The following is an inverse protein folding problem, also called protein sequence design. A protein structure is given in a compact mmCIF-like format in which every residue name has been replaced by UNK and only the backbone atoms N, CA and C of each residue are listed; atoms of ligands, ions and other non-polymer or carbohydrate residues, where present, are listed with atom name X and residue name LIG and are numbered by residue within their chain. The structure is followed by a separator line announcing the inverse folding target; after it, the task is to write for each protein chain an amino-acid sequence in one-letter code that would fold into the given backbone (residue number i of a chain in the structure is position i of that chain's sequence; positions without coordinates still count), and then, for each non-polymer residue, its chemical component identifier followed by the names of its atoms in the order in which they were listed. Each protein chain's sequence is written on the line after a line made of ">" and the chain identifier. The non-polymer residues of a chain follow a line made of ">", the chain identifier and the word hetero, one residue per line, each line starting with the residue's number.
data_IF_151524984659
#
_entry.id   IF_151524984659
#
_cell.length_a   1.000
_cell.length_b   1.000
_cell.length_c   1.000
_cell.angle_alpha   90.00
_cell.angle_beta   90.00
_cell.angle_gamma   90.00
#
_symmetry.space_group_name_H-M   'P 1'
#
loop_
_entity.id
_entity.type
_entity.pdbx_description
1 polymer ?
#
# COMPACT_ATOMS: atom_id res chain seq x y z
N UNK A 1 -36.48 -23.20 51.98
CA UNK A 1 -36.25 -24.52 51.08
C UNK A 1 -35.90 -24.37 49.65
N UNK A 2 -34.73 -25.52 49.69
CA UNK A 2 -34.09 -25.87 48.60
C UNK A 2 -34.38 -26.36 47.72
N UNK A 3 -35.00 -25.89 46.47
CA UNK A 3 -35.39 -26.68 45.99
C UNK A 3 -34.61 -27.84 45.20
N UNK A 4 -35.41 -29.12 45.70
CA UNK A 4 -34.54 -30.35 45.60
C UNK A 4 -34.74 -31.43 43.71
N UNK A 5 -33.99 -30.61 43.17
CA UNK A 5 -34.11 -31.54 42.21
C UNK A 5 -33.87 -33.19 41.87
N UNK A 6 -34.66 -33.78 42.13
CA UNK A 6 -34.00 -35.41 42.77
C UNK A 6 -33.55 -35.80 41.18
N UNK A 7 -33.62 -35.64 39.71
CA UNK A 7 -32.71 -35.96 38.98
C UNK A 7 -33.12 -35.16 37.46
N UNK A 8 -32.07 -35.16 37.33
CA UNK A 8 -32.03 -34.47 35.46
C UNK A 8 -31.15 -35.40 34.70
N UNK A 9 -32.15 -35.45 33.21
CA UNK A 9 -31.55 -35.93 32.16
C UNK A 9 -31.23 -35.07 31.22
N UNK A 10 -30.26 -35.62 30.41
CA UNK A 10 -29.56 -34.99 29.18
C UNK A 10 -29.59 -35.38 28.22
N UNK A 11 -29.72 -35.45 27.18
CA UNK A 11 -29.86 -35.42 25.63
C UNK A 11 -28.81 -34.71 24.90
N UNK A 12 -27.75 -35.81 24.25
CA UNK A 12 -26.56 -34.95 23.82
C UNK A 12 -26.85 -36.20 22.19
N UNK A 13 -26.61 -35.55 20.81
CA UNK A 13 -26.39 -35.81 19.71
C UNK A 13 -25.68 -35.49 19.20
N UNK A 14 -24.34 -36.49 18.04
CA UNK A 14 -23.34 -36.03 17.58
C UNK A 14 -23.79 -36.13 15.60
N UNK A 15 -23.83 -35.32 15.41
CA UNK A 15 -24.19 -35.68 13.81
C UNK A 15 -22.97 -35.82 13.25
N UNK A 16 -22.76 -36.61 11.71
CA UNK A 16 -22.40 -36.46 10.80
C UNK A 16 -21.11 -35.68 10.73
N UNK A 17 -21.37 -34.62 11.16
CA UNK A 17 -20.28 -33.55 10.66
C UNK A 17 -19.78 -32.52 11.86
N UNK A 18 -19.52 -33.25 12.28
CA UNK A 18 -19.69 -33.32 14.05
C UNK A 18 -19.80 -32.05 15.17
N UNK A 19 -21.06 -31.77 14.87
CA UNK A 19 -22.22 -30.70 14.95
C UNK A 19 -22.62 -31.68 16.29
N UNK A 20 -22.72 -30.89 17.77
CA UNK A 20 -23.36 -31.15 18.66
C UNK A 20 -24.70 -30.60 19.19
N UNK A 21 -25.51 -31.44 19.55
CA UNK A 21 -26.88 -31.14 19.87
C UNK A 21 -27.31 -31.37 21.48
N UNK A 22 -27.86 -30.55 22.12
CA UNK A 22 -29.00 -30.41 23.44
C UNK A 22 -29.84 -30.39 23.77
N UNK A 23 -30.54 -31.56 23.87
CA UNK A 23 -31.79 -31.54 24.14
C UNK A 23 -32.62 -31.12 22.41
N UNK A 24 -32.30 -31.61 21.44
CA UNK A 24 -33.04 -31.27 19.98
C UNK A 24 -32.07 -29.98 19.43
N UNK A 25 -31.24 -29.05 20.30
CA UNK A 25 -30.87 -27.69 20.01
C UNK A 25 -29.16 -27.73 19.67
N UNK A 26 -28.80 -27.07 18.64
CA UNK A 26 -27.66 -26.90 18.31
C UNK A 26 -27.10 -26.09 19.56
N UNK A 27 -25.90 -26.40 19.93
CA UNK A 27 -25.28 -26.10 20.78
C UNK A 27 -23.71 -25.72 20.22
N UNK A 28 -23.09 -24.25 20.53
CA UNK A 28 -21.72 -24.22 19.94
C UNK A 28 -20.54 -24.74 19.84
N UNK A 29 -20.64 -26.25 20.70
CA UNK A 29 -19.88 -27.12 20.96
C UNK A 29 -19.72 -27.74 19.97
N UNK A 30 -18.51 -28.62 19.63
CA UNK A 30 -17.89 -29.28 18.25
C UNK A 30 -16.97 -30.72 18.86
N UNK A 31 -17.02 -31.15 18.02
CA UNK A 31 -16.29 -32.71 17.96
C UNK A 31 -14.94 -32.32 17.25
N UNK A 32 -13.57 -31.43 17.90
CA UNK A 32 -12.15 -31.58 17.93
C UNK A 32 -11.82 -32.50 17.58
N UNK A 33 -10.87 -32.44 16.21
CA UNK A 33 -9.89 -33.57 15.72
C UNK A 33 -8.27 -33.54 16.75
N UNK A 34 -8.25 -35.23 16.86
CA UNK A 34 -6.78 -34.96 17.67
C UNK A 34 -6.01 -36.00 16.73
N UNK A 35 -5.03 -36.25 17.59
CA UNK A 35 -3.78 -37.73 16.33
C UNK A 35 -4.49 -38.63 16.46
N UNK A 36 -5.10 -39.34 17.64
CA UNK A 36 -5.56 -40.62 17.76
C UNK A 36 -6.96 -40.74 17.14
N UNK A 37 -8.03 -39.93 17.50
CA UNK A 37 -9.03 -39.85 18.02
C UNK A 37 -9.99 -38.32 17.33
N UNK A 38 -11.06 -38.65 17.31
CA UNK A 38 -12.06 -37.01 17.56
C UNK A 38 -11.99 -37.26 18.73
N UNK A 39 -12.13 -35.70 19.60
CA UNK A 39 -12.27 -35.68 20.77
C UNK A 39 -13.56 -34.90 20.83
N UNK A 40 -14.68 -35.01 21.56
CA UNK A 40 -15.92 -34.10 22.01
C UNK A 40 -15.49 -33.83 23.73
N UNK A 41 -15.33 -32.60 23.63
CA UNK A 41 -15.37 -32.22 25.38
C UNK A 41 -16.51 -31.26 25.49
N UNK A 42 -17.33 -31.80 26.47
CA UNK A 42 -18.69 -30.68 26.96
C UNK A 42 -18.55 -30.48 28.32
N UNK A 43 -18.74 -29.45 28.90
CA UNK A 43 -19.38 -29.27 30.24
C UNK A 43 -20.58 -29.29 30.13
N UNK A 44 -21.26 -30.15 30.66
CA UNK A 44 -23.01 -30.78 30.84
C UNK A 44 -23.68 -29.70 32.30
N UNK A 45 -22.43 -29.81 33.14
CA UNK A 45 -23.32 -29.12 34.39
C UNK A 45 -22.12 -27.95 34.96
N UNK A 46 -22.34 -27.11 35.52
CA UNK A 46 -21.42 -26.13 35.64
C UNK A 46 -21.83 -25.44 36.83
N UNK A 47 -21.69 -25.28 38.56
CA UNK A 47 -22.54 -24.43 38.85
C UNK A 47 -23.42 -23.69 39.30
N UNK A 48 -24.50 -25.23 38.98
CA UNK A 48 -25.65 -24.19 38.76
C UNK A 48 -26.53 -23.97 40.19
N UNK A 49 -25.82 -23.84 41.22
CA UNK A 49 -26.47 -23.32 42.38
C UNK A 49 -27.80 -24.55 42.96
N UNK A 50 -27.67 -25.98 42.52
CA UNK A 50 -28.82 -26.91 42.64
C UNK A 50 -28.05 -28.10 43.41
N UNK A 51 -28.51 -29.00 44.24
CA UNK A 51 -28.16 -30.43 44.59
C UNK A 51 -28.91 -31.07 43.26
N UNK A 52 -27.90 -32.37 42.59
CA UNK A 52 -28.87 -33.12 41.88
C UNK A 52 -28.46 -34.60 42.78
N UNK A 53 -29.23 -35.41 43.50
CA UNK A 53 -29.32 -36.80 43.57
C UNK A 53 -28.68 -37.62 42.20
N UNK A 54 -29.41 -37.36 40.84
CA UNK A 54 -28.46 -38.31 39.85
C UNK A 54 -28.74 -37.63 38.71
N UNK A 55 -27.90 -37.41 38.00
CA UNK A 55 -27.43 -36.61 36.91
C UNK A 55 -27.39 -37.93 35.52
N UNK A 56 -27.98 -37.75 34.97
CA UNK A 56 -27.81 -38.98 33.45
C UNK A 56 -27.44 -38.31 32.12
N UNK A 57 -26.47 -38.45 31.54
CA UNK A 57 -26.40 -37.57 30.39
C UNK A 57 -26.27 -38.83 29.25
N UNK A 58 -26.89 -39.15 28.34
CA UNK A 58 -27.14 -39.65 27.35
C UNK A 58 -26.39 -39.26 25.78
N UNK A 59 -25.29 -39.69 25.07
CA UNK A 59 -24.58 -39.41 23.99
C UNK A 59 -24.88 -40.46 22.84
N UNK A 60 -25.95 -39.47 22.07
CA UNK A 60 -26.00 -40.64 20.98
C UNK A 60 -24.97 -39.88 19.82
N UNK A 61 -24.34 -41.05 18.79
CA UNK A 61 -23.20 -40.93 18.01
C UNK A 61 -23.68 -41.20 16.63
N UNK A 62 -23.36 -40.74 15.74
CA UNK A 62 -23.75 -40.69 14.59
C UNK A 62 -23.06 -42.34 13.90
N UNK A 63 -22.56 -42.98 13.72
CA UNK A 63 -22.97 -44.37 13.62
C UNK A 63 -22.48 -45.43 14.83
N UNK A 64 -22.22 -46.48 14.56
CA UNK A 64 -22.24 -47.66 15.39
C UNK A 64 -20.82 -48.21 16.07
N UNK A 65 -20.16 -47.23 16.85
CA UNK A 65 -18.25 -47.01 17.44
C UNK A 65 -18.58 -46.96 18.81
N UNK A 66 -19.67 -46.91 19.52
CA UNK A 66 -19.65 -46.40 20.89
C UNK A 66 -18.75 -47.63 21.90
N UNK A 67 -18.70 -49.18 21.16
CA UNK A 67 -17.97 -49.87 21.97
C UNK A 67 -16.46 -49.24 21.33
N UNK A 68 -16.02 -48.66 20.28
CA UNK A 68 -14.40 -48.07 20.21
C UNK A 68 -14.48 -47.16 21.01
N UNK A 69 -15.12 -46.28 21.04
CA UNK A 69 -14.88 -44.44 21.50
C UNK A 69 -14.69 -44.76 23.15
N UNK A 70 -13.76 -44.64 23.66
CA UNK A 70 -12.79 -44.40 25.07
C UNK A 70 -14.16 -43.11 25.85
N UNK A 71 -15.06 -43.37 26.65
CA UNK A 71 -15.68 -42.26 27.29
C UNK A 71 -14.99 -42.11 28.63
N UNK A 72 -14.85 -40.92 29.23
CA UNK A 72 -14.75 -40.09 30.21
C UNK A 72 -15.48 -39.25 31.00
N UNK A 73 -15.79 -39.42 31.96
CA UNK A 73 -16.38 -38.35 32.68
C UNK A 73 -15.21 -37.58 34.24
N UNK A 74 -14.97 -36.35 33.95
CA UNK A 74 -14.25 -35.34 34.19
C UNK A 74 -15.53 -34.83 35.67
N UNK A 75 -15.35 -35.18 36.64
CA UNK A 75 -16.31 -34.35 38.03
C UNK A 75 -15.19 -33.52 38.47
N UNK A 76 -15.60 -32.61 38.89
CA UNK A 76 -14.91 -31.47 40.15
C UNK A 76 -15.25 -30.89 40.71
N UNK A 77 -15.46 -30.83 42.15
CA UNK A 77 -16.12 -30.28 43.17
C UNK A 77 -17.14 -30.98 43.96
N UNK A 78 -17.21 -32.47 44.23
CA UNK A 78 -18.37 -32.57 45.12
C UNK A 78 -19.19 -33.13 44.23
N UNK A 79 -18.77 -34.77 43.86
CA UNK A 79 -19.53 -35.82 42.99
C UNK A 79 -19.23 -37.28 43.79
N UNK A 80 -19.95 -38.00 43.89
CA UNK A 80 -19.90 -38.92 44.85
C UNK A 80 -19.48 -40.13 44.15
N UNK A 81 -19.99 -40.30 43.01
CA UNK A 81 -19.38 -41.31 42.20
C UNK A 81 -19.72 -40.92 40.88
N UNK A 82 -19.19 -40.86 39.46
CA UNK A 82 -19.54 -40.84 38.09
C UNK A 82 -18.46 -41.60 37.38
N UNK A 83 -19.53 -42.42 36.71
CA UNK A 83 -19.27 -43.35 35.59
C UNK A 83 -19.61 -43.18 34.22
N UNK A 84 -19.21 -44.24 32.96
CA UNK A 84 -19.55 -44.11 31.78
C UNK A 84 -19.75 -45.20 31.19
N UNK A 85 -20.63 -45.97 30.95
CA UNK A 85 -20.76 -47.13 29.96
C UNK A 85 -21.31 -47.17 28.64
N UNK A 86 -21.22 -48.08 27.88
CA UNK A 86 -22.02 -48.09 26.57
C UNK A 86 -23.31 -48.44 27.00
N UNK A 87 -24.37 -48.36 26.41
CA UNK A 87 -25.42 -48.25 26.51
C UNK A 87 -25.69 -49.20 24.96
N UNK A 88 -26.12 -48.79 24.23
CA UNK A 88 -25.70 -49.64 22.62
C UNK A 88 -24.76 -48.97 21.82
N UNK A 89 -24.76 -49.83 20.86
CA UNK A 89 -23.81 -50.23 19.22
C UNK A 89 -23.56 -48.24 19.00
N UNK A 90 -24.56 -47.20 19.11
CA UNK A 90 -24.01 -45.96 18.85
C UNK A 90 -24.37 -44.48 20.50
N UNK A 91 -24.94 -45.47 21.36
CA UNK A 91 -25.23 -44.78 22.66
C UNK A 91 -24.23 -45.04 24.01
N UNK A 92 -23.99 -43.70 24.10
CA UNK A 92 -23.40 -43.88 25.63
C UNK A 92 -23.69 -43.21 26.93
N UNK A 93 -24.09 -43.41 27.91
CA UNK A 93 -24.55 -43.43 29.23
C UNK A 93 -23.63 -42.46 30.31
N UNK A 94 -23.51 -41.18 30.68
CA UNK A 94 -22.61 -40.99 31.32
C UNK A 94 -23.71 -40.78 32.99
N UNK A 95 -23.25 -41.24 34.14
CA UNK A 95 -24.29 -41.04 35.48
C UNK A 95 -23.15 -40.63 36.24
N UNK A 96 -23.69 -39.49 37.32
CA UNK A 96 -23.28 -39.06 38.51
C UNK A 96 -24.15 -39.01 38.74
N UNK A 97 -23.60 -39.07 40.50
CA UNK A 97 -24.88 -39.02 41.93
C UNK A 97 -24.08 -38.02 42.75
N UNK A 98 -25.07 -37.86 43.19
CA UNK A 98 -24.85 -36.70 44.71
C UNK A 98 -23.93 -35.62 44.37
N UNK A 99 -24.35 -34.74 43.00
CA UNK A 99 -23.83 -34.00 42.37
C UNK A 99 -24.20 -32.38 43.58
N UNK A 100 -23.01 -31.93 43.85
CA UNK A 100 -23.06 -30.61 44.52
C UNK A 100 -23.55 -29.38 44.18
N UNK A 101 -23.67 -28.35 44.58
CA UNK A 101 -23.90 -26.70 44.16
C UNK A 101 -23.27 -26.40 43.59
N UNK A 102 -21.97 -26.58 43.51
CA UNK A 102 -20.76 -26.03 42.74
C UNK A 102 -19.86 -27.24 42.05
N UNK A 103 -20.61 -28.09 42.21
CA UNK A 103 -19.66 -29.40 40.92
C UNK A 103 -19.67 -29.18 39.41
N UNK A 104 -18.93 -29.06 38.87
CA UNK A 104 -18.76 -28.78 37.52
C UNK A 104 -18.14 -30.28 36.60
N UNK A 105 -19.13 -30.70 35.87
CA UNK A 105 -19.13 -31.92 35.15
C UNK A 105 -18.54 -31.79 33.84
N UNK A 106 -17.64 -32.31 33.23
CA UNK A 106 -17.33 -32.60 31.60
C UNK A 106 -17.26 -34.02 31.36
N UNK A 107 -18.04 -34.29 30.08
CA UNK A 107 -18.28 -35.08 29.62
C UNK A 107 -16.93 -35.59 28.57
N UNK A 108 -16.17 -36.48 28.40
CA UNK A 108 -15.27 -36.48 27.37
C UNK A 108 -15.63 -37.95 26.43
N UNK A 109 -16.15 -37.76 25.32
CA UNK A 109 -15.89 -39.06 24.50
C UNK A 109 -14.70 -39.29 23.65
N UNK A 110 -13.92 -39.69 23.09
CA UNK A 110 -12.64 -40.30 22.66
C UNK A 110 -13.08 -41.19 21.30
N UNK A 111 -13.73 -40.70 20.50
CA UNK A 111 -14.20 -41.36 18.84
C UNK A 111 -13.07 -41.58 18.02
N UNK A 112 -12.92 -43.05 17.33
CA UNK A 112 -12.16 -43.31 17.09
C UNK A 112 -12.50 -42.54 15.18
N UNK A 113 -11.25 -42.75 14.63
CA UNK A 113 -11.08 -41.42 13.24
C UNK A 113 -11.96 -42.29 12.01
N UNK A 114 -12.50 -40.51 11.51
CA UNK A 114 -12.89 -41.48 10.42
C UNK A 114 -14.58 -41.57 9.92
N UNK A 115 -14.67 -41.72 11.58
CA UNK A 115 -16.62 -42.00 12.17
C UNK A 115 -17.35 -40.47 11.68
N UNK A 116 -16.50 -39.35 11.87
CA UNK A 116 -17.14 -37.71 11.85
C UNK A 116 -16.62 -37.07 10.71
N UNK A 117 -16.89 -37.03 9.73
CA UNK A 117 -16.88 -36.40 8.38
C UNK A 117 -16.20 -34.75 8.66
N UNK A 118 -15.81 -34.50 9.49
CA UNK A 118 -15.50 -32.86 9.97
C UNK A 118 -15.12 -32.14 9.01
N UNK A 119 -15.33 -30.96 8.73
CA UNK A 119 -15.79 -29.70 7.76
C UNK A 119 -14.50 -29.36 7.18
N UNK A 120 -13.89 -29.12 6.30
CA UNK A 120 -12.53 -29.24 5.84
C UNK A 120 -11.22 -28.14 5.89
N UNK A 121 -12.36 -27.21 6.79
CA UNK A 121 -10.89 -26.28 7.45
C UNK A 121 -10.80 -26.30 8.81
N UNK A 122 -11.70 -27.22 9.35
CA UNK A 122 -11.36 -28.11 11.24
C UNK A 122 -10.22 -28.46 10.55
N UNK A 123 -9.78 -29.59 9.68
CA UNK A 123 -9.44 -30.62 8.81
C UNK A 123 -7.88 -29.90 8.82
N UNK A 124 -7.65 -28.53 7.97
CA UNK A 124 -6.81 -27.75 7.44
C UNK A 124 -5.81 -27.12 9.10
N UNK A 125 -7.11 -27.01 9.88
CA UNK A 125 -6.83 -26.32 11.18
C UNK A 125 -5.74 -26.82 11.83
N UNK A 126 -6.59 -27.85 12.21
CA UNK A 126 -5.56 -29.16 12.63
C UNK A 126 -4.45 -29.56 12.27
N UNK A 127 -4.32 -29.95 10.77
CA UNK A 127 -2.87 -29.65 10.27
C UNK A 127 -2.13 -28.85 10.63
N UNK A 128 -2.21 -27.80 10.12
CA UNK A 128 -1.79 -26.74 10.63
C UNK A 128 -1.09 -26.62 12.01
N UNK A 129 -2.42 -26.73 12.98
CA UNK A 129 -1.52 -26.40 14.56
C UNK A 129 -0.95 -27.98 15.03
N UNK A 130 -0.97 -29.31 14.00
CA UNK A 130 -0.08 -30.27 14.29
C UNK A 130 1.39 -30.35 14.22
N UNK A 131 1.84 -28.87 13.37
CA UNK A 131 3.21 -28.63 13.70
C UNK A 131 3.91 -27.98 14.63
N UNK A 132 4.92 -28.63 14.73
CA UNK A 132 5.83 -27.80 16.08
C UNK A 132 6.33 -26.42 15.34
N UNK A 133 6.61 -25.71 16.90
CA UNK A 133 6.47 -24.55 16.89
C UNK A 133 7.64 -23.82 16.04
N UNK A 134 8.92 -24.52 16.14
CA UNK A 134 10.16 -24.38 15.32
C UNK A 134 10.05 -24.53 13.64
N UNK A 135 8.86 -25.40 13.33
CA UNK A 135 8.80 -25.13 12.15
C UNK A 135 7.87 -24.15 11.38
N UNK A 136 6.70 -23.08 12.18
CA UNK A 136 6.15 -21.82 12.08
C UNK A 136 7.75 -21.12 12.04
N UNK A 137 8.04 -21.12 13.34
CA UNK A 137 9.48 -20.27 13.01
C UNK A 137 10.54 -19.98 12.00
N UNK A 138 10.36 -21.21 11.26
CA UNK A 138 11.65 -21.38 10.46
C UNK A 138 10.51 -20.55 9.16
N UNK A 139 9.47 -21.03 9.06
CA UNK A 139 8.86 -20.17 7.63
C UNK A 139 8.05 -19.23 7.98
N UNK A 140 7.59 -18.57 9.30
CA UNK A 140 7.92 -17.07 9.15
C UNK A 140 9.34 -16.12 9.00
N UNK A 141 10.50 -16.84 9.11
CA UNK A 141 11.37 -16.18 9.05
C UNK A 141 11.96 -16.45 7.24
N UNK A 142 11.94 -17.59 6.70
CA UNK A 142 12.27 -17.78 5.05
C UNK A 142 11.37 -17.46 4.31
N UNK A 143 10.43 -17.39 4.50
CA UNK A 143 9.32 -16.81 3.65
C UNK A 143 9.56 -15.25 3.05
N UNK A 144 9.29 -14.35 3.87
CA UNK A 144 9.33 -12.58 4.19
C UNK A 144 11.22 -12.57 3.47
N UNK A 145 11.88 -13.21 4.22
CA UNK A 145 13.52 -13.38 3.71
C UNK A 145 13.63 -13.81 1.93
N UNK A 146 13.12 -14.41 1.53
CA UNK A 146 12.90 -15.07 0.05
C UNK A 146 12.23 -14.42 -0.47
N UNK A 147 10.81 -13.47 -0.20
CA UNK A 147 10.27 -12.47 -0.90
C UNK A 147 10.53 -11.13 -0.83
N UNK A 148 11.67 -10.67 -0.23
CA UNK A 148 12.69 -10.00 -0.10
C UNK A 148 14.09 -9.85 -0.97
N UNK A 149 14.77 -11.11 -0.72
CA UNK A 149 15.47 -11.50 -1.89
C UNK A 149 15.45 -10.98 -3.50
N UNK A 150 13.75 -11.98 -3.50
CA UNK A 150 13.39 -11.42 -5.36
C UNK A 150 12.89 -10.28 -5.97
N UNK A 151 12.50 -9.41 -5.17
CA UNK A 151 12.12 -8.33 -4.88
C UNK A 151 13.37 -7.54 -5.21
N UNK A 152 14.64 -7.70 -4.46
CA UNK A 152 15.81 -7.00 -4.61
C UNK A 152 16.39 -7.58 -5.98
N UNK A 153 16.34 -8.87 -6.20
CA UNK A 153 16.93 -9.32 -7.50
C UNK A 153 15.87 -8.80 -8.59
N UNK A 154 14.63 -8.60 -8.73
CA UNK A 154 13.77 -8.35 -9.65
C UNK A 154 14.36 -6.36 -9.68
N UNK A 155 14.68 -5.82 -8.76
CA UNK A 155 14.76 -4.70 -8.82
C UNK A 155 15.63 -4.51 -9.43
N UNK A 156 16.83 -5.20 -8.61
CA UNK A 156 18.58 -5.41 -9.66
C UNK A 156 18.36 -5.72 -10.96
N UNK A 157 17.88 -6.25 -11.44
CA UNK A 157 17.98 -6.49 -13.14
C UNK A 157 17.31 -5.75 -13.84
N UNK A 158 16.01 -5.08 -13.02
CA UNK A 158 15.49 -3.95 -13.70
C UNK A 158 16.42 -2.66 -13.99
N UNK A 159 16.92 -2.15 -12.71
CA UNK A 159 17.92 -1.73 -12.72
C UNK A 159 19.04 -1.73 -13.76
N UNK A 160 19.45 -3.01 -14.17
CA UNK A 160 20.61 -2.91 -15.09
C UNK A 160 20.20 -3.35 -16.45
N UNK A 161 18.78 -3.43 -16.29
CA UNK A 161 18.40 -3.43 -18.32
C UNK A 161 17.93 -2.05 -18.58
N UNK A 162 17.47 -1.09 -17.80
CA UNK A 162 17.52 -0.15 -17.87
C UNK A 162 18.56 1.12 -17.68
N UNK A 163 19.56 0.92 -17.63
CA UNK A 163 21.18 1.50 -17.44
C UNK A 163 21.03 2.55 -18.81
N UNK A 164 21.16 3.68 -18.86
CA UNK A 164 21.33 4.48 -19.71
C UNK A 164 22.93 4.55 -20.17
N UNK A 165 23.82 4.62 -21.38
CA UNK A 165 24.97 5.07 -21.22
C UNK A 165 25.03 6.86 -21.43
N UNK A 166 25.71 7.69 -20.60
CA UNK A 166 26.03 8.50 -21.01
C UNK A 166 26.98 9.35 -22.01
N UNK A 167 26.67 10.17 -23.15
CA UNK A 167 27.48 10.03 -24.21
C UNK A 167 28.72 10.64 -23.72
N UNK A 168 30.00 10.99 -23.85
CA UNK A 168 31.28 11.60 -23.49
C UNK A 168 31.14 12.72 -24.19
N UNK A 169 30.80 12.98 -25.30
CA UNK A 169 30.49 13.96 -26.28
C UNK A 169 29.22 15.12 -25.42
N UNK A 170 29.20 16.22 -24.91
CA UNK A 170 28.90 17.44 -24.87
C UNK A 170 27.11 17.75 -26.50
N UNK A 171 26.14 17.92 -26.24
CA UNK A 171 25.31 18.27 -27.29
C UNK A 171 25.03 19.77 -26.71
N UNK A 172 25.20 20.88 -27.41
CA UNK A 172 24.71 22.38 -27.34
C UNK A 172 23.21 22.84 -27.37
N UNK A 173 22.58 22.21 -27.90
CA UNK A 173 21.27 22.55 -27.70
C UNK A 173 20.13 21.30 -27.81
N UNK A 174 19.10 21.66 -27.37
CA UNK A 174 17.91 20.34 -27.02
C UNK A 174 17.70 19.58 -28.09
N UNK A 175 18.02 17.88 -28.25
CA UNK A 175 18.12 16.90 -29.05
C UNK A 175 16.85 17.27 -29.95
N UNK A 176 15.58 17.30 -28.94
CA UNK A 176 14.30 17.60 -29.48
C UNK A 176 13.75 18.51 -28.39
N UNK A 177 12.68 18.85 -29.81
CA UNK A 177 11.35 19.83 -28.98
C UNK A 177 10.56 19.05 -28.21
N UNK A 178 10.88 18.58 -26.80
CA UNK A 178 10.09 18.11 -26.05
C UNK A 178 9.81 19.13 -24.78
N UNK A 179 8.58 18.77 -24.37
CA UNK A 179 8.20 20.10 -23.31
C UNK A 179 8.94 19.56 -22.06
N UNK A 180 9.73 20.19 -21.06
CA UNK A 180 10.05 19.93 -20.50
C UNK A 180 9.99 19.34 -19.05
N UNK A 181 8.40 18.81 -18.87
CA UNK A 181 7.72 18.06 -18.46
C UNK A 181 8.18 16.59 -18.76
N UNK A 182 7.88 16.42 -19.99
CA UNK A 182 8.27 15.15 -20.91
C UNK A 182 9.50 14.76 -20.60
N UNK A 183 10.57 15.42 -20.78
CA UNK A 183 11.80 15.19 -20.63
C UNK A 183 12.43 14.80 -19.22
N UNK A 184 11.74 15.37 -17.95
CA UNK A 184 11.63 15.07 -16.59
C UNK A 184 10.97 13.90 -16.28
N UNK A 185 9.83 13.67 -17.30
CA UNK A 185 9.33 12.15 -17.40
C UNK A 185 10.02 10.50 -17.72
N UNK A 186 11.02 11.48 -18.88
CA UNK A 186 12.12 10.30 -19.20
C UNK A 186 13.19 10.25 -18.68
N UNK A 187 13.58 11.03 -17.47
CA UNK A 187 14.82 10.72 -16.93
C UNK A 187 14.15 10.13 -15.64
N UNK A 188 13.67 10.90 -14.65
CA UNK A 188 12.84 10.17 -13.14
C UNK A 188 11.59 9.17 -13.19
N UNK A 189 11.08 9.24 -14.56
CA UNK A 189 9.52 8.54 -15.07
C UNK A 189 8.68 8.92 -13.65
N UNK A 190 8.76 10.38 -12.85
CA UNK A 190 8.13 10.87 -12.13
C UNK A 190 7.72 12.07 -12.56
N UNK A 191 6.10 12.32 -12.77
CA UNK A 191 6.41 13.80 -12.41
C UNK A 191 6.29 15.06 -10.68
N UNK A 192 6.88 15.20 -10.56
CA UNK A 192 7.57 16.24 -9.17
C UNK A 192 7.32 17.38 -9.26
N UNK A 193 7.67 18.67 -8.77
CA UNK A 193 8.06 19.79 -8.63
C UNK A 193 8.63 20.38 -9.25
N UNK A 194 9.21 19.97 -9.94
CA UNK A 194 10.42 20.62 -11.15
C UNK A 194 9.78 20.30 -12.43
N UNK A 195 9.12 19.48 -12.60
CA UNK A 195 8.19 18.97 -14.04
C UNK A 195 7.37 20.02 -13.90
N UNK A 196 6.71 20.60 -13.07
CA UNK A 196 5.58 21.28 -12.71
C UNK A 196 6.33 23.15 -12.88
N UNK A 197 7.11 22.99 -12.17
CA UNK A 197 7.73 24.86 -12.34
C UNK A 197 8.52 25.25 -13.80
N UNK A 198 8.83 23.83 -14.58
CA UNK A 198 9.94 24.32 -15.30
C UNK A 198 8.67 24.34 -16.87
N UNK A 199 7.51 23.78 -16.68
CA UNK A 199 6.08 23.71 -17.45
C UNK A 199 5.78 25.10 -17.14
N UNK A 200 5.63 25.58 -16.16
CA UNK A 200 5.58 27.05 -15.70
C UNK A 200 6.39 28.12 -16.69
N UNK A 201 7.27 28.04 -15.85
CA UNK A 201 8.39 28.75 -16.91
C UNK A 201 8.82 28.57 -18.69
N UNK A 202 8.79 27.79 -19.25
CA UNK A 202 8.25 27.06 -20.19
C UNK A 202 7.01 27.98 -21.27
N UNK A 203 5.85 27.99 -19.90
CA UNK A 203 4.30 28.77 -20.77
C UNK A 203 4.87 30.26 -20.65
N UNK A 204 5.74 30.71 -19.67
CA UNK A 204 6.31 31.90 -19.39
C UNK A 204 6.65 32.68 -20.57
N UNK A 205 8.09 31.52 -20.83
CA UNK A 205 8.77 32.28 -22.15
C UNK A 205 7.95 31.71 -23.72
N UNK A 206 6.91 31.09 -23.62
CA UNK A 206 6.15 31.38 -24.98
C UNK A 206 5.00 32.32 -24.58
N UNK A 207 4.79 33.40 -23.47
CA UNK A 207 4.17 34.07 -23.79
C UNK A 207 2.86 34.10 -23.15
N UNK A 208 2.40 32.77 -22.63
CA UNK A 208 0.89 32.57 -22.30
C UNK A 208 1.17 33.20 -21.04
N UNK A 209 2.02 32.95 -19.72
CA UNK A 209 1.96 33.42 -18.76
C UNK A 209 2.94 34.80 -18.32
N UNK A 210 2.60 35.41 -17.32
CA UNK A 210 4.11 35.74 -16.44
C UNK A 210 3.80 35.31 -14.76
N UNK A 211 5.23 35.57 -14.30
CA UNK A 211 5.40 35.24 -12.98
C UNK A 211 5.92 36.57 -11.99
N UNK A 212 5.33 36.61 -11.07
CA UNK A 212 5.30 37.93 -9.97
C UNK A 212 5.86 37.68 -8.92
N UNK A 213 7.31 37.57 -8.39
CA UNK A 213 7.92 37.45 -7.30
C UNK A 213 7.34 38.91 -6.22
N UNK A 214 6.87 37.89 -5.12
CA UNK A 214 6.35 38.61 -4.09
C UNK A 214 7.24 37.94 -2.68
N UNK A 215 7.32 39.04 -1.51
CA UNK A 215 7.82 38.28 -0.63
C UNK A 215 7.50 37.72 0.50
N UNK A 216 6.54 36.79 0.11
CA UNK A 216 5.97 35.38 0.67
C UNK A 216 5.58 34.42 -0.24
N UNK A 217 5.93 34.66 -1.59
CA UNK A 217 5.80 33.91 -2.52
C UNK A 217 5.70 34.08 -4.05
N UNK A 218 4.77 33.34 -4.95
CA UNK A 218 4.78 33.59 -6.56
C UNK A 218 2.97 33.51 -7.00
N UNK A 219 3.26 34.65 -7.23
CA UNK A 219 1.67 34.88 -8.34
C UNK A 219 1.80 34.76 -9.65
N UNK A 220 0.86 34.38 -10.57
CA UNK A 220 1.33 34.05 -12.13
C UNK A 220 -0.03 34.57 -12.54
N UNK A 221 0.29 35.41 -13.20
CA UNK A 221 -0.69 36.28 -14.53
C UNK A 221 -1.07 35.66 -16.05
N UNK A 222 -2.33 36.16 -16.81
CA UNK A 222 -2.65 35.41 -17.41
C UNK A 222 -1.92 36.26 -18.42
N UNK A 223 -1.82 36.07 -19.91
CA UNK A 223 -0.92 37.12 -21.08
C UNK A 223 -2.06 36.42 -21.85
N UNK A 224 -1.52 35.56 -22.87
CA UNK A 224 -2.19 35.41 -24.33
C UNK A 224 -2.50 33.58 -24.19
N UNK A 225 -3.32 33.21 -24.49
CA UNK A 225 -4.29 31.92 -24.20
C UNK A 225 -4.51 31.36 -25.53
N UNK A 226 -4.52 32.55 -26.82
CA UNK A 226 -4.72 31.85 -28.18
C UNK A 226 -3.77 31.33 -28.96
N UNK A 227 -2.75 30.40 -28.42
CA UNK A 227 -1.93 29.96 -28.94
C UNK A 227 -2.12 28.29 -28.58
N UNK A 228 -1.15 27.20 -29.70
CA UNK A 228 -1.13 25.95 -29.61
C UNK A 228 -0.43 25.92 -27.89
N UNK A 229 -1.46 25.24 -27.30
CA UNK A 229 -0.92 24.51 -25.99
C UNK A 229 -1.90 22.99 -25.97
N UNK A 230 -0.77 22.44 -25.48
CA UNK A 230 -0.82 20.87 -25.38
C UNK A 230 -2.15 20.69 -24.14
N UNK A 231 -2.56 19.42 -24.45
CA UNK A 231 -3.43 19.27 -23.38
C UNK A 231 -3.00 19.23 -22.25
N UNK A 232 -2.14 18.85 -21.66
CA UNK A 232 -2.13 19.23 -19.78
C UNK A 232 -1.48 19.97 -20.16
N UNK A 233 -0.40 21.15 -20.74
CA UNK A 233 -0.46 22.44 -19.89
C UNK A 233 -2.00 23.53 -20.84
N UNK A 234 -3.18 23.02 -21.24
CA UNK A 234 -4.43 23.73 -20.79
C UNK A 234 -5.14 23.12 -19.13
N UNK A 235 -4.51 22.11 -19.10
CA UNK A 235 -5.08 21.20 -17.56
C UNK A 235 -4.64 22.62 -16.70
N UNK A 236 -3.34 22.56 -16.45
CA UNK A 236 -2.58 23.69 -15.00
C UNK A 236 -2.80 25.12 -15.76
N UNK A 237 -3.15 25.65 -16.68
CA UNK A 237 -3.56 26.89 -16.98
C UNK A 237 -4.81 26.63 -16.42
N UNK A 238 -5.91 25.97 -16.74
CA UNK A 238 -7.44 25.76 -16.43
C UNK A 238 -7.20 25.90 -14.55
N UNK A 239 -6.17 25.51 -14.52
CA UNK A 239 -5.94 25.28 -12.80
C UNK A 239 -5.83 26.43 -11.96
N UNK A 240 -4.65 27.11 -12.48
CA UNK A 240 -4.21 28.37 -12.12
C UNK A 240 -5.34 29.46 -12.19
N UNK A 241 -5.84 29.66 -13.54
CA UNK A 241 -6.59 30.48 -13.93
C UNK A 241 -8.05 30.71 -14.37
N UNK A 242 -8.86 29.36 -13.39
CA UNK A 242 -10.52 29.47 -13.41
C UNK A 242 -11.48 29.93 -12.80
N UNK A 243 -12.34 30.44 -13.79
CA UNK A 243 -12.92 31.80 -13.70
C UNK A 243 -12.80 33.08 -13.08
N UNK A 244 -12.93 33.90 -14.41
CA UNK A 244 -12.91 35.90 -14.54
C UNK A 244 -11.90 36.49 -13.78
N UNK A 245 -11.30 37.01 -15.21
CA UNK A 245 -11.67 38.37 -14.83
C UNK A 245 -11.19 39.67 -13.54
N UNK A 246 -10.46 39.81 -12.85
CA UNK A 246 -10.02 40.38 -11.69
C UNK A 246 -10.94 39.81 -10.20
N UNK A 247 -9.73 38.63 -9.89
CA UNK A 247 -9.50 38.00 -8.09
C UNK A 247 -8.42 38.76 -7.21
N UNK A 248 -9.01 38.58 -6.00
CA UNK A 248 -7.80 39.70 -5.08
C UNK A 248 -6.87 38.83 -5.49
N UNK A 249 -5.56 39.14 -4.79
CA UNK A 249 -4.16 38.38 -4.67
C UNK A 249 -4.53 37.51 -3.56
N UNK A 250 -5.09 37.88 -2.53
CA UNK A 250 -5.15 36.63 -1.13
C UNK A 250 -5.83 35.39 -2.17
N UNK A 251 -7.24 35.56 -2.57
CA UNK A 251 -8.21 34.20 -3.75
C UNK A 251 -6.98 33.25 -4.03
N UNK A 252 -5.97 34.22 -4.96
CA UNK A 252 -5.18 33.06 -5.74
C UNK A 252 -4.34 32.40 -5.17
N UNK A 253 -3.60 32.65 -3.84
CA UNK A 253 -2.79 32.00 -3.07
C UNK A 253 -3.75 31.17 -2.30
N UNK A 254 -4.58 31.41 -1.75
CA UNK A 254 -6.03 30.53 -0.91
C UNK A 254 -6.34 29.25 -1.54
N UNK A 255 -6.84 29.52 -3.18
CA UNK A 255 -7.20 28.89 -3.82
C UNK A 255 -5.83 28.12 -4.56
N UNK A 256 -4.84 28.09 -4.96
CA UNK A 256 -4.10 27.53 -5.77
C UNK A 256 -3.50 26.68 -4.35
N UNK A 257 -3.41 26.78 -3.04
CA UNK A 257 -2.97 26.19 -1.81
C UNK A 257 -4.06 25.01 -2.00
N UNK A 258 -5.08 25.49 -1.80
CA UNK A 258 -6.58 24.52 -1.32
C UNK A 258 -6.89 23.74 -2.83
N UNK A 259 -6.39 23.86 -3.90
CA UNK A 259 -7.45 23.34 -5.12
C UNK A 259 -6.49 22.62 -5.63
N UNK A 260 -5.05 21.98 -5.97
CA UNK A 260 -4.25 20.97 -6.59
C UNK A 260 -4.45 19.47 -5.93
N UNK A 261 -5.38 19.41 -4.92
CA UNK A 261 -6.02 17.87 -4.74
C UNK A 261 -6.80 17.21 -5.88
N UNK A 262 -7.15 18.12 -7.11
CA UNK A 262 -8.40 17.88 -7.64
C UNK A 262 -8.05 16.82 -9.15
N UNK A 263 -8.82 15.84 -9.26
CA UNK A 263 -8.91 14.87 -10.63
C UNK A 263 -8.10 15.78 -12.09
N UNK A 264 -8.02 16.86 -11.96
CA UNK A 264 -7.25 17.66 -12.69
C UNK A 264 -5.64 17.54 -12.89
N UNK A 265 -4.87 17.53 -11.73
CA UNK A 265 -3.59 16.84 -11.45
C UNK A 265 -3.26 15.69 -11.79
N UNK A 266 -3.96 14.99 -10.99
CA UNK A 266 -4.05 13.05 -12.31
C UNK A 266 -4.25 12.95 -13.44
N UNK A 267 -5.40 13.92 -14.16
CA UNK A 267 -5.25 14.16 -15.92
C UNK A 267 -4.01 14.80 -16.26
N UNK A 268 -3.30 16.05 -15.63
CA UNK A 268 -2.07 16.89 -16.13
C UNK A 268 -1.07 15.51 -16.14
N UNK A 269 -0.95 14.78 -15.15
CA UNK A 269 0.04 13.59 -15.01
C UNK A 269 0.06 12.54 -15.89
N UNK A 270 -1.36 12.01 -15.72
CA UNK A 270 -1.85 11.14 -17.02
C UNK A 270 -1.64 11.26 -18.66
N UNK A 271 -1.87 12.68 -18.54
CA UNK A 271 -1.50 13.32 -20.00
C UNK A 271 -0.21 13.45 -20.11
N UNK A 272 1.20 14.15 -19.71
CA UNK A 272 1.84 13.88 -20.32
C UNK A 272 3.02 12.22 -20.01
N UNK A 273 2.33 12.31 -19.34
CA UNK A 273 2.86 9.92 -19.72
C UNK A 273 2.32 9.41 -20.69
N UNK A 274 0.82 9.74 -21.26
CA UNK A 274 0.18 9.17 -22.60
C UNK A 274 1.08 9.91 -23.56
N UNK A 275 1.84 11.24 -23.35
CA UNK A 275 2.43 11.63 -24.41
C UNK A 275 3.53 11.36 -24.50
N UNK A 276 4.73 10.66 -23.59
CA UNK A 276 5.44 10.42 -23.28
C UNK A 276 5.52 8.69 -24.10
N UNK A 277 4.24 7.68 -23.64
CA UNK A 277 4.14 6.50 -24.50
C UNK A 277 3.97 6.80 -25.50
N UNK A 278 2.87 7.64 -26.40
CA UNK A 278 2.85 8.30 -27.57
C UNK A 278 4.03 8.83 -28.40
N UNK A 279 4.61 8.75 -28.06
CA UNK A 279 6.04 9.31 -28.38
C UNK A 279 7.22 8.30 -28.76
N UNK A 280 6.76 7.07 -28.29
CA UNK A 280 6.98 5.67 -27.96
C UNK A 280 8.13 5.35 -27.08
N UNK A 281 8.30 6.36 -26.07
CA UNK A 281 9.39 6.76 -24.94
C UNK A 281 9.53 5.41 -23.93
N UNK A 282 7.69 4.87 -23.29
CA UNK A 282 7.97 3.83 -22.80
C UNK A 282 7.13 2.52 -23.49
N UNK A 283 7.56 1.44 -23.08
CA UNK A 283 6.55 0.34 -23.38
C UNK A 283 5.41 0.40 -23.09
N UNK A 284 4.81 0.39 -22.07
CA UNK A 284 3.70 1.15 -21.38
C UNK A 284 3.44 1.97 -20.57
N UNK A 285 2.05 2.66 -21.11
CA UNK A 285 1.94 3.96 -19.89
C UNK A 285 2.78 3.83 -18.20
N UNK A 286 3.35 4.46 -17.99
CA UNK A 286 3.91 5.02 -16.40
C UNK A 286 3.07 5.11 -15.78
N UNK A 287 1.95 5.79 -15.62
CA UNK A 287 0.53 5.97 -14.92
C UNK A 287 -0.69 4.41 -14.57
N UNK A 288 -0.01 3.74 -15.62
CA UNK A 288 -0.84 2.50 -15.63
C UNK A 288 -0.11 1.52 -14.62
N UNK A 289 1.19 1.46 -15.04
CA UNK A 289 2.71 0.58 -14.33
C UNK A 289 2.32 0.89 -12.49
N UNK A 290 2.32 2.11 -11.92
CA UNK A 290 2.33 2.91 -11.06
C UNK A 290 0.89 2.82 -10.20
N UNK A 291 -0.37 2.48 -10.75
CA UNK A 291 -1.72 2.03 -10.57
C UNK A 291 -2.15 0.66 -10.54
N UNK A 292 -0.75 -0.24 -11.20
CA UNK A 292 -1.15 -1.71 -10.88
C UNK A 292 -0.15 -2.11 -10.04
N UNK A 293 1.17 -1.69 -9.49
CA UNK A 293 2.27 -1.78 -8.27
C UNK A 293 1.37 -1.46 -7.20
N UNK A 294 0.92 -0.51 -7.22
CA UNK A 294 0.37 0.77 -6.09
C UNK A 294 -1.31 -0.42 -5.69
N UNK A 295 -1.78 -0.83 -6.47
CA UNK A 295 -3.12 -1.68 -6.30
C UNK A 295 -2.73 -2.71 -5.48
N UNK A 296 -2.08 -4.01 -6.57
CA UNK A 296 -1.49 -5.05 -5.75
C UNK A 296 -0.91 -5.07 -4.65
N UNK A 297 -0.25 -3.90 -4.32
CA UNK A 297 0.82 -4.22 -2.98
C UNK A 297 -0.08 -3.14 -2.07
N UNK A 298 -1.23 -3.07 -2.23
CA UNK A 298 -2.31 -2.11 -1.02
C UNK A 298 -3.41 -3.53 -0.75
N UNK A 299 -3.60 -4.56 -1.98
CA UNK A 299 -4.41 -5.66 -1.57
C UNK A 299 -3.65 -6.46 -0.70
N UNK A 300 -2.26 -6.83 -1.06
CA UNK A 300 -1.37 -7.96 -0.11
C UNK A 300 -1.28 -7.22 0.98
N UNK A 301 -1.41 -5.73 1.46
CA UNK A 301 -1.03 -5.33 2.44
C UNK A 301 -2.42 -5.67 3.52
N UNK A 302 -3.83 -5.86 2.82
CA UNK A 302 -5.04 -5.55 3.86
C UNK A 302 -5.07 -7.15 3.73
N UNK A 303 -5.06 -7.62 2.94
CA UNK A 303 -5.26 -9.63 3.21
C UNK A 303 -3.86 -10.08 4.28
N UNK A 304 -2.80 -9.53 4.22
CA UNK A 304 -1.84 -9.64 5.29
C UNK A 304 -2.11 -9.25 6.74
N UNK A 305 -3.04 -8.56 6.60
CA UNK A 305 -4.04 -7.63 7.99
C UNK A 305 -4.62 -8.79 8.06
N UNK A 306 -5.90 -8.84 7.39
CA UNK A 306 -6.76 -9.68 7.67
C UNK A 306 -6.32 -11.03 8.09
N UNK A 307 -5.04 -11.81 7.45
CA UNK A 307 -4.76 -12.82 7.58
C UNK A 307 -4.28 -12.73 9.21
N UNK A 308 -3.56 -11.70 9.89
CA UNK A 308 -2.84 -11.54 10.98
C UNK A 308 -4.07 -11.57 11.94
N UNK A 309 -5.23 -10.92 11.87
CA UNK A 309 -6.49 -11.20 13.12
C UNK A 309 -6.74 -12.74 13.14
N UNK A 310 -7.28 -13.09 11.62
CA UNK A 310 -7.47 -14.35 12.06
C UNK A 310 -6.83 -15.55 12.47
N UNK A 311 -5.31 -15.00 12.70
CA UNK A 311 -4.35 -15.86 13.08
C UNK A 311 -4.95 -15.67 14.64
N UNK A 312 -4.91 -14.90 15.28
CA UNK A 312 -5.23 -15.03 16.70
C UNK A 312 -6.68 -15.58 17.12
N UNK A 313 -7.59 -15.57 16.21
CA UNK A 313 -9.04 -16.33 16.18
C UNK A 313 -9.04 -18.07 16.32
N UNK A 314 -8.06 -18.47 15.30
CA UNK A 314 -7.98 -19.33 15.10
C UNK A 314 -6.49 -20.61 15.72
N UNK A 315 -5.87 -19.88 15.86
CA UNK A 315 -4.29 -20.35 16.25
C UNK A 315 -3.77 -19.53 17.59
N UNK A 316 -4.26 -19.67 18.57
CA UNK A 316 -4.20 -18.66 19.67
C UNK A 316 -2.72 -19.59 20.38
N UNK A 317 -2.40 -20.52 20.06
CA UNK A 317 -1.10 -21.42 20.80
C UNK A 317 0.01 -21.09 19.43
N UNK A 318 0.37 -20.65 18.35
CA UNK A 318 0.71 -20.32 17.26
C UNK A 318 1.22 -19.30 17.37
N UNK A 319 2.11 -18.99 18.42
CA UNK A 319 2.88 -16.96 18.66
C UNK A 319 3.86 -16.60 17.03
N UNK A 320 4.43 -17.71 16.78
CA UNK A 320 5.30 -17.10 15.64
C UNK A 320 4.98 -17.36 14.22
N UNK A 321 3.20 -17.97 13.76
CA UNK A 321 2.85 -17.25 12.68
C UNK A 321 2.38 -15.75 12.62
N UNK A 322 2.48 -15.09 13.11
CA UNK A 322 2.34 -13.48 13.28
C UNK A 322 3.51 -13.06 12.26
N UNK A 323 4.31 -13.34 12.83
CA UNK A 323 5.96 -12.68 12.02
C UNK A 323 6.00 -13.10 10.56
N UNK A 324 5.12 -13.70 10.14
CA UNK A 324 5.09 -14.02 8.84
C UNK A 324 4.22 -13.04 7.84
N UNK A 325 2.77 -12.53 8.66
CA UNK A 325 1.66 -11.37 8.39
C UNK A 325 2.51 -10.20 8.06
N UNK A 326 3.58 -9.91 9.28
CA UNK A 326 4.37 -8.48 9.37
C UNK A 326 5.49 -8.63 7.92
N UNK A 327 6.19 -9.94 8.12
CA UNK A 327 6.58 -9.62 7.12
C UNK A 327 6.61 -9.32 5.09
N UNK A 328 4.96 -9.99 5.36
CA UNK A 328 4.18 -9.61 4.32
C UNK A 328 3.88 -8.20 4.02
N UNK A 329 3.53 -7.44 5.36
CA UNK A 329 2.87 -5.99 5.35
C UNK A 329 4.46 -5.23 4.41
N UNK A 330 5.44 -6.38 5.31
CA UNK A 330 7.12 -5.05 4.98
C UNK A 330 7.23 -5.32 3.05
N UNK A 331 7.17 -6.29 2.76
CA UNK A 331 7.06 -6.31 1.56
C UNK A 331 5.94 -5.35 0.64
N UNK A 332 4.48 -5.95 1.15
CA UNK A 332 4.12 -5.11 0.22
C UNK A 332 3.89 -3.38 0.66
N UNK A 333 4.74 -2.74 1.27
CA UNK A 333 4.80 -1.49 1.33
C UNK A 333 6.28 -1.28 0.58
N UNK A 334 7.16 -2.28 0.45
CA UNK A 334 8.34 -1.91 -0.44
C UNK A 334 8.02 -2.15 -2.14
N UNK A 335 6.99 -3.05 -1.83
CA UNK A 335 6.29 -2.54 -3.68
C UNK A 335 5.27 -2.02 -3.85
N UNK A 336 5.01 -0.95 -3.24
CA UNK A 336 4.40 0.20 -3.24
C UNK A 336 5.48 1.18 -3.29
N UNK A 337 6.19 1.13 -2.43
CA UNK A 337 7.43 2.15 -2.60
C UNK A 337 8.53 2.21 -4.28
N UNK A 338 8.66 1.22 -4.40
CA UNK A 338 9.44 0.66 -5.09
C UNK A 338 8.48 0.66 -6.70
N UNK A 339 7.65 0.26 -6.68
CA UNK A 339 6.73 -0.53 -7.90
C UNK A 339 6.71 1.23 -8.76
N UNK A 340 6.88 2.25 -7.99
CA UNK A 340 6.59 3.38 -9.26
C UNK A 340 8.36 3.73 -9.60
N UNK A 341 8.87 3.35 -9.51
CA UNK A 341 10.14 3.34 -10.25
C UNK A 341 10.63 2.38 -11.30
N UNK A 342 9.67 1.21 -11.81
CA UNK A 342 9.86 0.31 -12.90
C UNK A 342 9.17 0.34 -14.35
N UNK A 343 8.57 1.31 -14.46
CA UNK A 343 8.30 2.17 -15.99
C UNK A 343 9.50 1.89 -16.91
N UNK A 344 9.48 0.56 -18.03
CA UNK A 344 10.53 0.20 -18.78
C UNK A 344 10.07 1.31 -19.97
N UNK A 345 11.38 1.90 -20.22
CA UNK A 345 12.08 2.76 -21.34
C UNK A 345 11.95 1.54 -22.49
N UNK A 346 11.25 2.24 -23.92
CA UNK A 346 11.67 1.25 -25.00
C UNK A 346 13.26 1.89 -25.33
N UNK A 347 13.75 1.15 -26.36
CA UNK A 347 14.98 1.28 -27.09
C UNK A 347 15.45 3.11 -27.35
N UNK A 348 14.30 3.54 -28.09
CA UNK A 348 14.19 4.60 -28.27
C UNK A 348 13.94 5.67 -27.20
N UNK A 349 13.49 5.10 -26.07
CA UNK A 349 13.09 5.83 -24.69
C UNK A 349 14.75 6.17 -24.33
N UNK A 350 15.45 4.57 -24.06
CA UNK A 350 16.68 4.76 -23.82
C UNK A 350 17.82 6.11 -24.48
N UNK A 351 18.06 6.10 -25.69
CA UNK A 351 18.74 6.67 -26.83
C UNK A 351 18.06 8.08 -26.34
N UNK A 352 17.02 8.69 -26.41
CA UNK A 352 16.32 9.96 -26.31
C UNK A 352 16.94 10.26 -25.19
N UNK A 353 17.07 9.69 -23.92
CA UNK A 353 17.56 9.68 -22.53
C UNK A 353 19.55 10.03 -22.33
N UNK A 354 19.74 9.38 -23.46
CA UNK A 354 20.98 9.41 -23.78
C UNK A 354 21.52 10.70 -23.99
N UNK A 355 20.82 11.08 -25.38
CA UNK A 355 21.11 12.04 -26.04
C UNK A 355 20.82 13.66 -25.20
N UNK A 356 19.29 13.84 -24.22
CA UNK A 356 19.02 14.50 -23.15
C UNK A 356 20.62 14.77 -22.07
N UNK A 357 20.86 13.39 -21.48
CA UNK A 357 21.91 13.26 -20.92
C UNK A 357 23.30 14.07 -21.78
N UNK A 358 23.68 13.90 -22.59
CA UNK A 358 24.55 14.31 -23.26
C UNK A 358 24.38 16.24 -23.72
N UNK A 359 23.24 16.59 -23.96
CA UNK A 359 22.78 18.22 -23.57
C UNK A 359 22.46 18.63 -21.87
N UNK A 360 22.29 17.92 -20.78
CA UNK A 360 23.21 17.83 -19.46
C UNK A 360 24.38 18.52 -19.59
N UNK A 361 25.45 17.77 -20.33
CA UNK A 361 26.75 18.22 -19.88
C UNK A 361 27.03 19.25 -20.51
N UNK A 362 26.80 19.51 -21.42
CA UNK A 362 26.34 21.26 -21.86
C UNK A 362 26.13 22.24 -20.59
N UNK A 363 24.82 21.98 -20.30
CA UNK A 363 24.25 22.47 -19.24
C UNK A 363 25.46 22.69 -18.20
N UNK A 364 25.86 21.46 -17.74
CA UNK A 364 26.68 21.34 -16.01
C UNK A 364 27.82 21.55 -16.62
N UNK A 365 28.39 22.15 -17.63
CA UNK A 365 29.91 22.36 -17.85
C UNK A 365 30.31 23.81 -17.36
N UNK A 366 31.31 23.83 -16.60
CA UNK A 366 32.05 24.48 -15.77
C UNK A 366 32.09 25.92 -16.75
N UNK A 367 32.69 25.53 -17.89
CA UNK A 367 33.56 26.66 -19.22
C UNK A 367 32.19 27.82 -19.06
N UNK A 368 33.01 29.23 -19.43
CA UNK A 368 31.85 30.80 -19.37
C UNK A 368 31.79 30.34 -20.84
N UNK A 369 30.62 30.86 -21.48
CA UNK A 369 29.95 31.36 -22.73
C UNK A 369 31.21 32.38 -23.05
N UNK A 370 31.50 32.24 -24.44
CA UNK A 370 31.97 33.60 -24.73
C UNK A 370 30.40 34.84 -25.05
N UNK A 371 30.96 35.86 -24.91
CA UNK A 371 29.86 37.03 -25.32
C UNK A 371 29.13 36.64 -26.46
N UNK A 372 28.02 37.03 -26.38
CA UNK A 372 27.19 37.19 -27.83
C UNK A 372 26.00 37.49 -27.00
N UNK A 373 25.24 38.57 -28.12
CA UNK A 373 23.77 38.49 -27.78
C UNK A 373 22.82 37.76 -27.75
N UNK A 374 22.98 36.61 -28.65
CA UNK A 374 22.13 35.45 -29.01
C UNK A 374 22.21 34.48 -27.11
N UNK A 375 23.34 34.57 -26.37
CA UNK A 375 23.74 33.63 -25.30
C UNK A 375 22.52 34.14 -24.58
N UNK A 376 22.00 35.71 -24.00
CA UNK A 376 20.88 35.70 -23.38
C UNK A 376 19.47 34.67 -23.46
N UNK A 377 19.42 35.00 -24.76
CA UNK A 377 18.08 34.22 -25.25
C UNK A 377 18.22 32.56 -25.02
N UNK A 378 19.75 32.13 -25.40
CA UNK A 378 20.05 30.78 -24.98
C UNK A 378 20.13 30.19 -23.65
N UNK A 379 20.01 31.04 -22.91
CA UNK A 379 20.19 31.65 -20.78
C UNK A 379 18.56 31.34 -20.39
N UNK A 380 17.82 32.07 -20.78
CA UNK A 380 16.10 31.63 -21.15
C UNK A 380 15.39 30.67 -21.14
N UNK A 381 15.74 30.21 -22.62
CA UNK A 381 15.32 29.30 -23.38
C UNK A 381 15.42 28.28 -23.03
N UNK A 382 16.75 27.41 -22.39
CA UNK A 382 17.32 26.62 -21.77
C UNK A 382 16.84 26.39 -19.89
N UNK A 383 17.03 27.31 -19.54
CA UNK A 383 16.50 27.31 -18.70
C UNK A 383 15.43 26.38 -17.88
N UNK A 384 14.22 25.99 -18.28
CA UNK A 384 13.25 25.32 -17.58
C UNK A 384 13.90 23.80 -17.86
N UNK A 385 14.92 23.42 -19.06
CA UNK A 385 15.09 22.37 -19.13
C UNK A 385 16.61 21.60 -17.47
N UNK A 386 17.30 23.45 -17.57
CA UNK A 386 18.25 23.01 -16.62
C UNK A 386 17.61 22.55 -15.14
N UNK A 387 16.64 23.25 -14.84
CA UNK A 387 15.48 22.85 -13.64
C UNK A 387 15.42 21.25 -13.49
N UNK A 388 15.31 20.73 -14.76
CA UNK A 388 14.80 19.25 -15.10
C UNK A 388 15.94 18.64 -14.63
N UNK A 389 17.04 18.81 -14.92
CA UNK A 389 18.21 18.27 -14.91
C UNK A 389 18.59 18.39 -13.62
N UNK A 390 18.34 19.35 -12.72
CA UNK A 390 18.91 19.52 -11.44
C UNK A 390 20.41 20.65 -11.76
N UNK A 391 20.43 21.06 -12.72
CA UNK A 391 21.96 21.95 -13.14
C UNK A 391 21.52 23.95 -13.31
N UNK A 392 20.04 24.09 -12.70
CA UNK A 392 20.15 25.94 -12.77
C UNK A 392 21.09 26.65 -12.23
N UNK A 393 21.75 26.44 -11.44
CA UNK A 393 23.08 27.13 -10.37
C UNK A 393 23.93 26.88 -11.19
N UNK A 394 24.71 25.84 -11.75
CA UNK A 394 25.77 25.36 -13.00
C UNK A 394 25.35 26.21 -14.27
N UNK A 395 24.09 26.09 -14.74
CA UNK A 395 24.02 26.85 -16.09
C UNK A 395 24.12 28.77 -16.04
N UNK A 396 23.06 29.42 -14.90
CA UNK A 396 23.43 30.33 -14.62
C UNK A 396 24.94 31.22 -14.10
N UNK A 397 25.64 30.40 -13.61
CA UNK A 397 26.95 30.74 -13.19
C UNK A 397 28.02 31.10 -14.32
N UNK A 398 27.74 30.64 -15.37
CA UNK A 398 28.40 30.26 -16.81
C UNK A 398 28.10 32.28 -17.17
N UNK A 399 27.02 32.35 -17.09
CA UNK A 399 26.60 33.77 -17.35
C UNK A 399 27.31 35.48 -16.29
N UNK A 400 28.14 34.63 -15.50
CA UNK A 400 28.06 35.25 -14.11
C UNK A 400 28.58 36.83 -14.86
N UNK A 401 29.54 36.79 -15.98
CA UNK A 401 30.29 38.15 -16.48
C UNK A 401 29.62 38.85 -17.48
N UNK A 402 28.37 38.53 -17.54
CA UNK A 402 27.39 38.73 -18.71
C UNK A 402 26.70 39.81 -18.42
N UNK A 403 26.32 41.02 -19.32
CA UNK A 403 25.20 41.75 -19.03
C UNK A 403 24.05 41.11 -19.16
N UNK A 404 23.18 41.15 -17.68
CA UNK A 404 21.81 40.75 -17.52
C UNK A 404 20.56 41.84 -17.59
N UNK A 405 19.86 41.22 -18.55
CA UNK A 405 18.39 42.20 -18.40
C UNK A 405 17.53 41.21 -17.90
N UNK A 406 16.37 41.36 -16.86
CA UNK A 406 15.28 40.65 -16.36
C UNK A 406 14.35 40.41 -17.54
N UNK A 407 14.05 38.84 -17.80
CA UNK A 407 12.94 38.55 -18.57
C UNK A 407 11.54 39.36 -18.22
N UNK A 408 10.87 39.77 -19.44
CA UNK A 408 9.23 40.23 -19.49
C UNK A 408 8.64 39.46 -18.43
N UNK A 409 8.78 38.42 -18.70
CA UNK A 409 7.97 37.45 -18.06
C UNK A 409 8.39 37.19 -16.74
N UNK A 410 8.81 37.88 -16.24
CA UNK A 410 9.68 37.98 -14.54
C UNK A 410 9.32 39.13 -13.69
N UNK A 411 8.62 39.61 -12.98
CA UNK A 411 8.24 41.07 -12.85
C UNK A 411 8.52 41.14 -11.48
N UNK A 412 8.93 42.05 -10.84
CA UNK A 412 9.31 41.76 -9.26
C UNK A 412 9.72 43.39 -8.96
N UNK A 413 9.44 43.83 -7.61
CA UNK A 413 9.25 44.98 -7.03
C UNK A 413 10.52 45.32 -6.92
N UNK A 414 11.61 44.45 -6.92
CA UNK A 414 13.44 44.89 -6.65
C UNK A 414 13.73 45.82 -7.87
N UNK A 415 14.25 46.57 -7.13
CA UNK A 415 15.46 46.87 -8.64
C UNK A 415 16.62 46.79 -8.69
N UNK A 416 17.03 46.61 -10.05
CA UNK A 416 18.65 46.23 -10.21
C UNK A 416 18.82 45.00 -10.25
N UNK A 417 17.92 44.09 -10.80
CA UNK A 417 18.47 42.62 -10.17
C UNK A 417 19.19 42.37 -11.48
N UNK A 418 21.11 41.80 -10.98
CA UNK A 418 21.62 41.23 -11.41
C UNK A 418 21.63 39.85 -11.94
N UNK A 419 21.94 38.97 -12.76
CA UNK A 419 21.94 37.50 -13.24
C UNK A 419 21.56 36.62 -11.33
N UNK A 420 22.51 36.88 -10.51
CA UNK A 420 22.08 36.41 -9.07
C UNK A 420 21.18 36.46 -8.08
N UNK A 421 20.66 37.98 -8.44
CA UNK A 421 19.20 37.84 -7.86
C UNK A 421 18.22 38.02 -8.26
N UNK A 422 17.88 37.71 -9.37
CA UNK A 422 17.11 37.03 -10.55
C UNK A 422 17.25 35.37 -10.02
N UNK A 423 18.19 34.76 -10.28
CA UNK A 423 18.29 33.43 -9.58
C UNK A 423 17.87 33.07 -8.48
N UNK A 424 18.66 33.62 -7.26
CA UNK A 424 17.84 34.09 -6.00
C UNK A 424 16.15 33.74 -5.82
N UNK A 425 16.00 35.15 -6.44
CA UNK A 425 14.57 35.09 -6.64
C UNK A 425 13.66 33.94 -7.61
N UNK A 426 14.17 33.78 -8.69
CA UNK A 426 13.36 32.32 -8.97
C UNK A 426 13.65 31.24 -8.64
N UNK A 427 14.56 30.87 -8.49
CA UNK A 427 14.38 29.17 -7.97
C UNK A 427 13.42 28.84 -6.92
N UNK A 428 13.32 29.48 -6.04
CA UNK A 428 12.25 29.04 -4.65
C UNK A 428 10.83 29.11 -5.19
N UNK A 429 10.71 29.10 -6.72
CA UNK A 429 9.44 28.75 -7.32
C UNK A 429 9.16 27.37 -7.35
N UNK A 430 10.36 26.36 -7.00
CA UNK A 430 10.56 24.81 -6.97
C UNK A 430 9.92 24.38 -5.91
N UNK A 431 10.10 25.20 -4.83
CA UNK A 431 10.15 25.20 -3.63
C UNK A 431 8.63 25.15 -3.22
N UNK A 432 7.73 26.54 -3.64
CA UNK A 432 6.79 26.98 -3.47
C UNK A 432 6.52 25.89 -4.41
N UNK A 433 5.89 25.65 -5.50
CA UNK A 433 5.32 24.15 -6.33
C UNK A 433 5.09 23.25 -5.18
N UNK A 434 6.55 22.78 -5.48
CA UNK A 434 6.99 21.82 -4.07
C UNK A 434 5.98 21.92 -2.87
N UNK A 435 5.40 22.86 -2.13
CA UNK A 435 4.87 22.98 -0.62
C UNK A 435 3.33 23.26 -1.29
N UNK A 436 3.17 23.88 -2.15
CA UNK A 436 1.86 23.80 -2.82
C UNK A 436 1.73 22.34 -3.45
N UNK A 437 2.38 21.60 -3.83
CA UNK A 437 2.17 20.28 -4.05
C UNK A 437 1.56 19.34 -2.81
N UNK A 438 3.15 19.50 -1.99
CA UNK A 438 3.16 18.58 -0.74
C UNK A 438 1.97 18.93 0.43
N UNK A 439 1.59 20.07 0.33
CA UNK A 439 0.01 20.23 0.89
C UNK A 439 -1.33 19.70 0.27
N UNK A 440 -0.62 18.83 -1.17
CA UNK A 440 -1.73 18.32 -1.88
C UNK A 440 -1.92 16.72 -1.47
N UNK A 441 -0.61 16.00 -0.69
CA UNK A 441 -0.07 14.73 -0.69
C UNK A 441 -0.60 14.02 0.27
N UNK A 442 -2.17 15.06 0.99
CA UNK A 442 -2.40 14.11 2.03
C UNK A 442 -4.17 14.78 1.72
N UNK A 443 -5.67 14.59 1.94
CA UNK A 443 -5.67 13.07 2.04
C UNK A 443 -6.68 12.24 1.52
N UNK A 444 -6.08 11.07 0.99
CA UNK A 444 -6.88 10.03 0.33
C UNK A 444 -7.38 8.82 1.56
N UNK A 445 -7.50 9.21 2.98
CA UNK A 445 -8.61 8.54 3.71
C UNK A 445 -9.86 9.42 3.56
N UNK A 446 -11.03 8.92 3.10
CA UNK A 446 -12.17 8.97 3.24
C UNK A 446 -12.40 7.48 3.38
#
# INVERSE_FOLDING_TARGET
>A
MTTYVTTSEVALEVKDDGSVYKNGQKIKSKVTPERDFDELRLIVYDKNGFYLNNLRVVLTLPAAVASETKPEILAIHGVDSADASVVDSSTIAYNATSVSENATITIVAKIPKGTIKLPFYDQVIFLLSSFGSSVWLSVAIIIPFLTLIYLFLLIALHQRTQRVSIPDRAIGAPPMALPPAVVGVLLNQKIGPREIAATLIDLSLRGYIFIIDRDRGFAFGKRNFSGQLLPFERIILSKIFRDTIRTSQDEINEKFVNHLYSHKMSLFTKEIYSLATRLGYFKENPARMHRKYQYFGTLLFFFALACFFLTFKYFPTLPYAVFLWIGMMVASVIIIVVGGRMPIRTVLGREGLSNWLAFRRYLSSPEPLPYEQTNYEKFTQYLPYAIIFHCEAMWARRFADQEFVVPDWFLTEKRGLGLKDFCLALYPIIGYVGQNLASIREPGYK
#
